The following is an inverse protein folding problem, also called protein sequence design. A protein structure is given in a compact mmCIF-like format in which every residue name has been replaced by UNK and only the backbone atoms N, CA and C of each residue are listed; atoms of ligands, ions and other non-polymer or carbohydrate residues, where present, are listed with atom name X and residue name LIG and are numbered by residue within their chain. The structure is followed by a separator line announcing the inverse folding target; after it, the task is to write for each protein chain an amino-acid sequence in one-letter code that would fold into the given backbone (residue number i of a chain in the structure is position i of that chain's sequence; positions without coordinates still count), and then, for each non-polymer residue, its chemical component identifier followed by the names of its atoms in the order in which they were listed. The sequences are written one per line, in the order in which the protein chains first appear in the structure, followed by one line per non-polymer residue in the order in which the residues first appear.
data_IF_083356091043
#
_entry.id   IF_083356091043
#
_cell.length_a   1.000
_cell.length_b   1.000
_cell.length_c   1.000
_cell.angle_alpha   90.00
_cell.angle_beta   90.00
_cell.angle_gamma   90.00
#
_symmetry.space_group_name_H-M   'P 1'
#
loop_
_entity.id
_entity.type
_entity.pdbx_description
1 polymer ?
#
# COMPACT_ATOMS: atom_id res chain seq x y z
N UNK A 1 -8.33 4.48 16.85
CA UNK A 1 -7.45 3.47 16.12
C UNK A 1 -6.13 3.19 15.96
N UNK A 2 -5.76 1.60 16.87
CA UNK A 2 -4.14 1.56 16.66
C UNK A 2 -4.04 1.70 14.97
N UNK A 3 -2.76 2.14 14.76
CA UNK A 3 -2.39 1.87 13.24
C UNK A 3 -1.46 0.35 13.07
N UNK A 4 -1.31 0.22 14.31
CA UNK A 4 -1.14 -2.03 13.99
C UNK A 4 -2.15 -2.42 13.93
N UNK A 5 -3.27 -2.26 14.04
CA UNK A 5 -4.61 -3.11 14.03
C UNK A 5 -4.98 -2.61 12.54
N UNK A 6 -4.75 -1.60 12.06
CA UNK A 6 -4.97 -0.93 11.12
C UNK A 6 -4.24 -2.11 9.61
N UNK A 7 -3.10 -2.59 9.92
CA UNK A 7 -1.79 -2.95 9.44
C UNK A 7 -2.27 -4.69 9.50
N UNK A 8 -2.73 -5.19 10.71
CA UNK A 8 -2.93 -6.21 10.71
C UNK A 8 -4.66 -7.12 10.27
N UNK A 9 -5.15 -5.95 10.19
CA UNK A 9 -6.70 -5.98 9.18
C UNK A 9 -6.29 -5.70 7.82
N UNK A 10 -5.01 -5.37 7.30
CA UNK A 10 -4.77 -5.53 6.05
C UNK A 10 -4.25 -6.82 5.37
N UNK A 11 -3.75 -7.30 6.06
CA UNK A 11 -3.75 -8.76 5.99
C UNK A 11 -4.50 -9.48 5.18
N UNK A 12 -5.91 -9.50 5.38
CA UNK A 12 -6.64 -10.42 4.76
C UNK A 12 -7.14 -10.09 3.26
N UNK A 13 -7.48 -7.96 3.31
CA UNK A 13 -7.10 -7.69 1.85
C UNK A 13 -6.15 -7.58 0.89
N UNK A 14 -5.17 -7.68 1.72
CA UNK A 14 -3.85 -7.58 0.91
C UNK A 14 -3.56 -9.29 0.30
N UNK A 15 -4.03 -10.50 0.82
CA UNK A 15 -3.77 -11.75 0.43
C UNK A 15 -4.81 -12.24 -0.64
N UNK A 16 -6.47 -11.64 -0.65
CA UNK A 16 -7.36 -11.54 -1.80
C UNK A 16 -6.98 -10.47 -2.92
N UNK A 17 -6.03 -9.72 -2.76
CA UNK A 17 -5.80 -9.00 -3.78
C UNK A 17 -4.99 -9.10 -4.72
N UNK A 18 -4.13 -10.45 -3.85
CA UNK A 18 -2.88 -11.22 -4.04
C UNK A 18 -3.66 -12.30 -5.16
N UNK A 19 -3.80 -13.19 -4.87
CA UNK A 19 -4.75 -14.26 -5.40
C UNK A 19 -5.89 -13.47 -6.80
N UNK A 20 -6.57 -12.65 -6.55
CA UNK A 20 -7.13 -11.62 -7.63
C UNK A 20 -6.40 -11.54 -8.76
N UNK A 21 -5.16 -11.25 -8.79
CA UNK A 21 -4.47 -10.50 -9.48
C UNK A 21 -3.44 -12.02 -9.93
N UNK A 22 -3.31 -12.62 -9.27
CA UNK A 22 -2.78 -13.60 -9.97
C UNK A 22 -3.79 -14.85 -10.89
N UNK A 23 -4.90 -14.75 -10.28
CA UNK A 23 -5.83 -15.19 -11.15
C UNK A 23 -6.15 -14.80 -12.75
N UNK A 24 -6.13 -13.44 -12.29
CA UNK A 24 -6.49 -12.58 -13.70
C UNK A 24 -5.19 -12.67 -14.55
N UNK A 25 -4.13 -12.40 -13.99
CA UNK A 25 -2.97 -12.99 -15.16
C UNK A 25 -2.87 -14.37 -15.09
N UNK A 26 -2.89 -15.18 -14.55
CA UNK A 26 -3.62 -16.57 -15.15
C UNK A 26 -3.79 -16.87 -16.23
N UNK A 27 -5.73 -16.19 -16.34
CA UNK A 27 -6.47 -16.21 -17.33
C UNK A 27 -5.98 -16.07 -18.81
N UNK A 28 -5.72 -14.38 -18.42
CA UNK A 28 -5.09 -13.64 -19.45
C UNK A 28 -3.88 -14.18 -20.24
N UNK A 29 -2.79 -14.80 -19.37
CA UNK A 29 -1.90 -15.02 -20.06
C UNK A 29 -2.26 -16.33 -20.60
N UNK A 30 -3.31 -17.51 -20.18
CA UNK A 30 -3.96 -18.67 -20.68
C UNK A 30 -4.78 -18.51 -22.05
N UNK A 31 -5.49 -17.19 -22.64
CA UNK A 31 -5.92 -16.25 -23.50
C UNK A 31 -4.92 -16.03 -24.70
N UNK A 32 -3.75 -15.58 -23.68
CA UNK A 32 -2.71 -14.83 -25.06
C UNK A 32 -1.70 -16.20 -25.50
N UNK A 33 -1.79 -17.13 -24.78
CA UNK A 33 -0.72 -17.72 -25.18
C UNK A 33 0.54 -17.87 -24.99
N UNK A 34 0.57 -16.59 -23.21
CA UNK A 34 2.05 -16.68 -23.17
C UNK A 34 2.88 -18.22 -21.81
N UNK A 35 3.89 -17.76 -22.97
CA UNK A 35 5.03 -19.40 -22.24
C UNK A 35 5.80 -18.76 -21.68
N UNK A 36 5.94 -19.39 -20.36
CA UNK A 36 7.28 -19.51 -19.54
C UNK A 36 9.03 -19.55 -20.38
N UNK A 37 9.50 -19.76 -19.65
CA UNK A 37 11.08 -19.94 -20.44
C UNK A 37 11.11 -21.92 -20.79
N UNK A 38 9.91 -21.97 -20.72
CA UNK A 38 10.06 -23.82 -21.26
C UNK A 38 10.92 -24.65 -20.49
N UNK A 39 11.36 -24.60 -19.67
CA UNK A 39 11.82 -25.65 -18.33
C UNK A 39 11.76 -24.56 -16.92
N UNK A 40 10.93 -25.91 -16.28
CA UNK A 40 11.30 -25.42 -14.89
C UNK A 40 12.68 -25.14 -14.20
N UNK A 41 12.77 -24.28 -13.39
CA UNK A 41 13.84 -24.35 -12.73
C UNK A 41 14.43 -24.76 -11.45
N UNK A 42 15.93 -25.37 -11.74
CA UNK A 42 15.90 -26.32 -10.53
C UNK A 42 15.94 -25.60 -9.11
N UNK A 43 15.94 -26.43 -8.32
CA UNK A 43 15.66 -26.25 -6.74
C UNK A 43 17.15 -25.73 -6.78
N UNK A 44 18.64 -25.71 -7.50
CA UNK A 44 19.75 -25.11 -6.87
C UNK A 44 19.41 -23.87 -7.17
N UNK A 45 18.60 -23.23 -8.77
CA UNK A 45 18.32 -22.02 -9.43
C UNK A 45 17.68 -21.33 -8.21
N UNK A 46 16.53 -21.99 -7.73
CA UNK A 46 15.67 -21.45 -6.73
C UNK A 46 16.38 -20.88 -5.27
N UNK A 47 17.38 -21.70 -4.62
CA UNK A 47 17.84 -21.29 -4.05
C UNK A 47 18.91 -20.39 -4.00
N UNK A 48 20.11 -20.61 -5.55
CA UNK A 48 20.60 -19.31 -5.31
C UNK A 48 20.00 -17.90 -5.92
N UNK A 49 18.97 -18.04 -6.22
CA UNK A 49 17.74 -16.80 -6.62
C UNK A 49 17.42 -15.95 -5.24
N UNK A 50 17.53 -17.06 -4.37
CA UNK A 50 16.42 -16.87 -2.97
C UNK A 50 17.78 -16.48 -2.09
N UNK A 51 18.68 -16.79 -2.08
CA UNK A 51 20.31 -16.27 -1.30
C UNK A 51 20.78 -14.72 -1.79
N UNK A 52 20.26 -14.89 -2.72
CA UNK A 52 20.47 -13.13 -3.65
C UNK A 52 19.70 -12.54 -3.13
N UNK A 53 18.39 -12.67 -2.93
CA UNK A 53 17.37 -11.85 -2.78
C UNK A 53 16.90 -11.62 -0.88
N UNK A 54 17.58 -12.40 -0.15
CA UNK A 54 17.10 -12.43 1.38
C UNK A 54 17.57 -10.93 1.35
N UNK A 55 18.11 -10.37 1.34
CA UNK A 55 18.57 -9.02 2.25
C UNK A 55 17.41 -7.82 1.72
N UNK A 56 16.68 -8.13 0.37
CA UNK A 56 15.82 -7.47 -0.12
C UNK A 56 13.95 -8.07 0.61
N UNK A 57 14.29 -9.16 1.05
CA UNK A 57 12.87 -9.90 1.34
C UNK A 57 13.26 -9.65 3.05
N UNK A 58 14.49 -9.50 3.73
CA UNK A 58 14.46 -9.30 4.73
C UNK A 58 14.00 -7.43 5.65
N UNK A 59 14.22 -6.58 4.40
CA UNK A 59 13.82 -5.35 4.38
C UNK A 59 12.17 -5.21 5.15
N UNK A 60 11.19 -5.35 4.33
CA UNK A 60 9.71 -6.12 4.71
C UNK A 60 9.41 -6.64 6.18
N UNK A 61 10.53 -7.89 6.11
CA UNK A 61 10.35 -8.65 7.90
C UNK A 61 10.84 -7.75 9.02
N UNK A 62 12.02 -6.66 8.53
CA UNK A 62 12.43 -5.68 9.64
C UNK A 62 11.33 -4.88 9.87
N UNK A 63 10.50 -4.29 9.18
CA UNK A 63 9.67 -3.13 8.71
C UNK A 63 8.30 -3.66 9.87
N UNK A 64 7.64 -4.69 9.25
CA UNK A 64 6.33 -5.23 9.37
C UNK A 64 6.58 -6.11 11.40
N UNK A 65 7.79 -6.78 10.84
CA UNK A 65 7.65 -7.28 12.50
C UNK A 65 8.35 -6.90 13.23
N UNK A 66 9.16 -5.45 13.52
CA UNK A 66 8.96 -4.35 14.19
C UNK A 66 7.96 -3.83 14.70
N UNK A 67 7.16 -3.40 14.24
CA UNK A 67 5.59 -2.63 14.08
C UNK A 67 5.07 -3.44 15.05
N UNK A 68 5.01 -5.13 14.16
CA UNK A 68 4.15 -6.34 15.10
C UNK A 68 4.35 -6.59 16.38
N UNK A 69 5.46 -6.65 16.69
CA UNK A 69 6.57 -6.56 18.25
C UNK A 69 5.85 -5.92 19.18
N UNK A 70 5.93 -4.32 18.55
CA UNK A 70 5.78 -3.33 19.40
C UNK A 70 7.22 -2.81 19.45
N UNK A 71 7.99 -2.85 18.85
CA UNK A 71 9.41 -2.40 19.00
C UNK A 71 9.50 -1.27 18.34
N UNK A 72 8.68 -0.66 17.23
CA UNK A 72 8.91 0.57 16.30
C UNK A 72 7.40 0.66 15.89
N UNK A 73 7.47 2.18 16.36
CA UNK A 73 5.70 3.30 15.63
C UNK A 73 6.37 2.86 14.55
N UNK A 74 5.21 3.16 13.53
CA UNK A 74 5.32 3.10 11.74
C UNK A 74 6.45 4.20 11.56
N UNK A 75 6.54 5.28 12.24
CA UNK A 75 7.57 6.43 11.87
C UNK A 75 8.73 5.83 12.01
N UNK A 76 9.51 5.24 12.93
CA UNK A 76 10.13 4.83 13.65
C UNK A 76 11.07 3.91 12.82
N UNK A 77 9.73 2.45 12.04
CA UNK A 77 10.08 1.69 11.43
C UNK A 77 10.48 2.45 9.67
N UNK A 78 10.05 3.58 9.39
CA UNK A 78 10.43 3.68 8.05
C UNK A 78 11.81 4.45 8.38
N UNK A 79 12.00 5.21 9.26
CA UNK A 79 13.45 5.22 9.40
C UNK A 79 14.57 4.09 9.57
N UNK A 80 13.98 3.81 9.94
CA UNK A 80 14.77 2.15 9.87
C UNK A 80 14.85 1.51 8.62
N UNK A 81 13.91 1.85 7.85
CA UNK A 81 13.85 1.23 6.76
C UNK A 81 14.55 1.90 5.57
N UNK A 82 14.54 3.25 5.48
CA UNK A 82 15.90 3.98 4.57
C UNK A 82 16.74 3.68 4.94
N UNK A 83 17.45 3.86 6.61
CA UNK A 83 19.02 3.09 6.52
C UNK A 83 19.23 2.14 6.36
N UNK A 84 18.35 0.91 6.59
CA UNK A 84 18.29 -0.35 6.17
C UNK A 84 18.76 -0.34 4.55
N UNK A 85 17.96 0.09 3.78
CA UNK A 85 17.49 -0.21 2.35
C UNK A 85 19.13 0.93 1.98
N UNK A 86 19.24 2.10 2.45
CA UNK A 86 21.09 2.59 1.89
C UNK A 86 21.74 1.72 2.32
N UNK A 87 22.14 1.12 3.62
CA UNK A 87 23.30 -0.26 3.79
C UNK A 87 23.18 -1.10 2.79
N UNK A 88 22.02 -1.88 2.48
CA UNK A 88 22.11 -3.01 1.79
C UNK A 88 22.68 -2.63 0.25
N UNK A 89 21.57 -1.57 -0.27
CA UNK A 89 21.92 -0.84 -1.88
C UNK A 89 23.19 -0.12 -2.25
N UNK A 90 23.85 0.39 -0.96
CA UNK A 90 25.86 0.88 -0.64
C UNK A 90 26.68 -0.42 -0.85
N UNK A 91 26.02 -1.31 0.26
CA UNK A 91 27.62 -2.19 0.86
C UNK A 91 27.50 -3.35 0.15
N UNK A 92 26.10 -3.86 0.14
CA UNK A 92 25.81 -5.44 -0.50
C UNK A 92 25.03 -5.24 -2.00
N UNK A 93 24.55 -4.84 -2.26
CA UNK A 93 23.87 -5.27 -3.65
C UNK A 93 25.18 -3.98 -4.92
N UNK A 94 25.78 -2.92 -3.80
CA UNK A 94 26.79 -1.66 -4.95
C UNK A 94 26.26 -1.09 -5.98
N UNK A 95 24.78 -0.97 -5.97
CA UNK A 95 23.75 -0.66 -6.90
C UNK A 95 23.75 0.94 -6.58
N UNK A 96 23.84 1.57 -5.47
CA UNK A 96 23.45 2.67 -4.50
C UNK A 96 24.58 3.60 -4.32
N UNK A 97 24.94 4.32 -5.91
CA UNK A 97 26.07 5.54 -5.25
C UNK A 97 25.61 6.26 -4.44
N UNK A 98 26.43 7.34 -4.04
CA UNK A 98 25.96 8.66 -3.25
C UNK A 98 25.53 9.88 -4.19
N UNK A 99 25.16 9.64 -5.84
CA UNK A 99 24.67 10.96 -6.41
C UNK A 99 23.31 10.45 -6.95
N UNK A 100 23.43 8.55 -6.39
CA UNK A 100 22.00 7.99 -6.78
C UNK A 100 21.21 8.37 -5.72
N UNK A 101 21.81 8.67 -4.12
CA UNK A 101 21.22 8.42 -3.24
C UNK A 101 20.52 9.57 -2.92
N UNK A 102 21.85 11.23 -3.42
CA UNK A 102 21.17 12.52 -3.55
C UNK A 102 19.44 12.45 -4.12
N UNK A 103 19.85 12.16 -5.36
CA UNK A 103 18.41 11.94 -6.78
C UNK A 103 17.69 11.35 -5.82
N UNK A 104 17.48 10.03 -5.34
CA UNK A 104 16.39 9.83 -4.45
C UNK A 104 15.95 10.70 -3.11
N UNK A 105 17.13 10.52 -2.69
CA UNK A 105 16.08 11.62 -1.36
C UNK A 105 15.66 13.53 -2.07
N UNK A 106 16.31 13.92 -3.37
CA UNK A 106 15.34 14.83 -3.88
C UNK A 106 14.17 14.86 -4.18
N UNK A 107 14.40 13.35 -5.36
CA UNK A 107 12.78 12.77 -5.50
C UNK A 107 11.86 12.84 -5.05
N UNK A 108 11.99 12.39 -3.46
CA UNK A 108 11.61 11.90 -2.14
C UNK A 108 10.60 13.22 -1.80
N UNK A 109 11.34 14.39 -2.16
CA UNK A 109 10.61 15.49 -1.56
C UNK A 109 10.27 16.54 -2.30
N UNK A 110 10.47 15.73 -3.30
CA UNK A 110 9.24 16.59 -4.56
C UNK A 110 8.01 15.75 -4.38
N UNK A 111 8.08 14.41 -3.86
CA UNK A 111 6.67 13.37 -4.04
C UNK A 111 6.28 14.37 -2.75
N UNK A 112 7.42 13.93 -1.83
CA UNK A 112 6.30 14.40 -0.29
C UNK A 112 5.65 15.73 -0.16
N UNK A 113 6.11 16.88 -1.00
CA UNK A 113 5.89 18.46 -1.14
C UNK A 113 4.25 18.31 -2.02
N UNK A 114 4.32 17.26 -3.07
CA UNK A 114 3.32 17.17 -3.20
C UNK A 114 1.96 16.71 -2.47
N UNK A 115 2.31 15.57 -2.24
CA UNK A 115 0.97 14.54 -1.19
C UNK A 115 0.68 15.63 0.07
N UNK A 116 1.96 16.28 0.15
CA UNK A 116 1.59 17.38 1.56
C UNK A 116 0.56 18.41 1.32
N UNK A 117 0.48 19.17 0.08
CA UNK A 117 0.00 20.01 -0.15
C UNK A 117 -1.66 19.52 -1.19
N UNK A 118 -1.89 18.76 -1.33
CA UNK A 118 -3.01 17.61 -1.49
C UNK A 118 -3.72 17.47 -0.15
N UNK A 119 -2.47 16.69 0.70
CA UNK A 119 -3.37 16.94 2.13
C UNK A 119 -3.71 18.13 2.68
N UNK A 120 -3.27 19.56 2.26
CA UNK A 120 -3.92 20.04 2.69
C UNK A 120 -4.96 21.22 2.48
N UNK A 121 -5.22 20.68 1.25
CA UNK A 121 -6.47 20.92 0.23
C UNK A 121 -7.62 20.13 0.93
N UNK A 122 -7.34 18.56 1.21
CA UNK A 122 -8.19 17.83 2.04
C UNK A 122 -8.39 17.78 2.98
N UNK A 123 -7.86 18.44 3.39
CA UNK A 123 -8.26 18.42 5.00
C UNK A 123 -9.53 19.84 5.03
N UNK A 124 -9.22 21.23 4.67
CA UNK A 124 -9.98 21.97 4.40
C UNK A 124 -11.23 21.78 3.60
N UNK A 125 -11.21 20.93 2.65
CA UNK A 125 -12.42 20.66 2.14
C UNK A 125 -13.40 19.34 2.69
N UNK A 126 -12.66 18.65 3.43
CA UNK A 126 -13.24 17.82 4.82
C UNK A 126 -13.87 18.78 5.94
N UNK A 127 -13.43 19.65 6.27
CA UNK A 127 -13.96 20.77 6.91
C UNK A 127 -15.31 21.21 6.68
N UNK A 128 -15.20 21.23 5.48
CA UNK A 128 -16.44 22.65 4.86
C UNK A 128 -16.97 21.06 4.30
N UNK A 129 -17.12 20.04 4.31
CA UNK A 129 -17.83 18.75 4.12
C UNK A 129 -18.76 18.83 5.77
N UNK A 130 -17.87 18.49 6.87
CA UNK A 130 -18.47 18.41 7.95
C UNK A 130 -19.33 19.37 8.28
N UNK A 131 -18.80 20.99 7.94
CA UNK A 131 -19.78 22.41 8.54
C UNK A 131 -20.84 22.15 7.99
N UNK A 132 -20.78 21.57 6.51
CA UNK A 132 -22.19 21.34 5.52
C UNK A 132 -22.85 20.14 5.88
N UNK A 133 -22.19 19.32 6.84
CA UNK A 133 -23.24 18.26 7.50
C UNK A 133 -23.52 17.19 6.09
N UNK A 134 -22.61 17.09 5.17
CA UNK A 134 -22.78 16.25 4.20
C UNK A 134 -22.54 15.20 4.85
N UNK A 135 -21.44 14.19 5.97
CA UNK A 135 -21.16 13.05 6.13
C UNK A 135 -23.07 12.64 6.58
N UNK A 136 -23.33 13.74 7.87
CA UNK A 136 -24.74 12.70 8.05
C UNK A 136 -25.74 13.02 7.24
N UNK A 137 -25.88 13.65 5.83
CA UNK A 137 -26.78 13.42 5.40
C UNK A 137 -27.00 12.16 4.48
N UNK A 138 -25.31 11.88 4.03
CA UNK A 138 -25.71 10.25 3.23
C UNK A 138 -25.38 9.37 4.62
N UNK A 139 -25.33 9.36 5.42
CA UNK A 139 -25.43 8.30 7.02
C UNK A 139 -27.39 8.03 6.88
N UNK A 140 -27.71 9.06 7.10
CA UNK A 140 -29.18 9.28 7.04
C UNK A 140 -29.90 8.67 6.02
N UNK A 141 -29.34 9.10 4.77
CA UNK A 141 -29.74 8.27 3.48
C UNK A 141 -29.70 7.20 3.55
N UNK A 142 -27.92 6.63 3.14
CA UNK A 142 -28.22 5.00 3.39
C UNK A 142 -28.68 3.91 4.50
N UNK A 143 -29.08 4.73 5.69
CA UNK A 143 -29.90 4.05 6.63
C UNK A 143 -31.14 4.48 6.53
N UNK A 144 -31.50 5.38 6.13
CA UNK A 144 -33.13 4.90 5.23
C UNK A 144 -33.34 4.50 4.15
N UNK A 145 -32.75 3.93 3.65
CA UNK A 145 -33.03 2.93 2.33
C UNK A 145 -32.49 1.72 2.65
N UNK A 146 -32.10 1.22 3.49
CA UNK A 146 -32.18 -0.40 4.22
C UNK A 146 -31.54 -0.44 5.68
N UNK A 147 -31.86 -1.27 6.87
CA UNK A 147 -31.51 -1.58 7.82
C UNK A 147 -30.30 -2.73 8.23
N UNK A 148 -30.38 -3.12 6.81
CA UNK A 148 -29.81 -4.50 6.54
C UNK A 148 -28.16 -4.18 6.45
N UNK A 149 -27.16 -4.74 7.64
CA UNK A 149 -25.75 -4.57 7.57
C UNK A 149 -25.26 -4.86 6.20
N UNK A 150 -25.38 -5.67 5.49
CA UNK A 150 -24.60 -6.03 4.29
C UNK A 150 -24.82 -5.28 3.09
N UNK A 151 -26.37 -4.74 3.10
CA UNK A 151 -26.74 -3.76 2.09
C UNK A 151 -25.64 -2.63 2.11
N UNK A 152 -26.02 -2.21 3.79
CA UNK A 152 -24.96 -0.78 3.91
C UNK A 152 -23.98 -0.51 3.59
N UNK A 153 -23.28 -1.78 4.05
CA UNK A 153 -21.66 -1.87 3.87
C UNK A 153 -21.63 -2.34 2.41
N UNK A 154 -22.29 -2.97 1.28
CA UNK A 154 -22.20 -2.60 0.12
C UNK A 154 -22.49 -1.56 -0.87
N UNK A 155 -23.31 -0.64 -0.72
CA UNK A 155 -23.85 0.30 -0.91
C UNK A 155 -22.47 1.31 -0.69
N UNK A 156 -21.83 1.12 0.67
CA UNK A 156 -20.48 2.12 1.33
C UNK A 156 -19.28 1.92 0.29
N UNK A 157 -19.29 0.10 0.27
CA UNK A 157 -18.14 -0.12 -0.96
C UNK A 157 -18.17 0.16 -2.59
N UNK A 158 -19.41 0.41 -2.81
CA UNK A 158 -19.92 0.71 -4.26
C UNK A 158 -19.76 2.11 -4.33
N UNK A 159 -19.87 3.10 -3.13
CA UNK A 159 -19.72 4.73 -3.29
C UNK A 159 -17.90 4.83 -3.31
N UNK A 160 -17.09 3.92 -2.40
CA UNK A 160 -16.00 4.23 -2.01
C UNK A 160 -15.34 3.89 -3.39
N UNK A 161 -15.36 2.78 -4.17
CA UNK A 161 -15.10 2.14 -5.42
C UNK A 161 -15.47 3.67 -6.41
N UNK A 162 -16.29 3.89 -6.19
CA UNK A 162 -16.64 5.04 -7.66
C UNK A 162 -15.77 6.30 -7.20
N UNK A 163 -15.97 6.96 -6.05
CA UNK A 163 -14.68 8.22 -5.02
C UNK A 163 -13.44 7.72 -5.70
N UNK A 164 -13.11 6.75 -5.14
CA UNK A 164 -11.41 6.14 -5.72
C UNK A 164 -11.15 5.75 -7.23
N UNK A 165 -11.85 6.11 -8.02
CA UNK A 165 -11.74 5.85 -9.77
C UNK A 165 -11.13 7.52 -10.01
N UNK A 166 -11.62 8.21 -8.90
CA UNK A 166 -11.66 9.97 -9.54
C UNK A 166 -10.34 10.83 -8.77
N UNK A 167 -10.59 10.28 -7.28
CA UNK A 167 -9.71 10.29 -6.04
C UNK A 167 -8.64 9.90 -5.87
N UNK A 168 -7.23 10.26 -5.79
CA UNK A 168 -6.18 9.59 -4.82
C UNK A 168 -6.49 9.07 -3.64
N UNK A 169 -5.95 8.15 -3.30
CA UNK A 169 -6.16 7.37 -1.69
C UNK A 169 -5.82 8.19 -0.30
N UNK A 170 -5.28 8.96 -0.75
CA UNK A 170 -4.89 9.92 0.55
C UNK A 170 -6.05 10.99 0.94
N UNK A 171 -5.80 11.67 -0.48
CA UNK A 171 -6.94 12.65 -0.10
C UNK A 171 -9.02 11.85 0.28
N UNK A 172 -8.96 10.97 -0.12
CA UNK A 172 -9.97 9.87 -0.35
C UNK A 172 -10.27 9.15 1.04
N UNK A 173 -9.22 9.58 1.79
CA UNK A 173 -9.00 8.92 3.46
C UNK A 173 -9.92 10.34 4.32
N UNK A 174 -9.04 11.22 3.93
CA UNK A 174 -9.56 12.40 4.73
C UNK A 174 -10.62 13.30 4.44
N UNK A 175 -11.39 12.99 3.43
CA UNK A 175 -12.63 13.51 3.09
C UNK A 175 -13.69 12.28 3.71
#
# INVERSE_FOLDING_TARGET
TSITDLFTAGFLPGIMMGLALILVCYLVSKKHGYKGKGSRSSLKEIGKSFKEAIWAILSPVIILGGIYSGFFTPTEAAVVSVVYSFIIGTFVYKELSFKGAYKAFKDAVVVNGSTTFMVGFSTVFAAFLTIAQIPNMIAEGITGLTSNKFLILLIINLLLLVIGMFVDNIPATII
#
